data_IF_616588691790
#
_entry.id   IF_616588691790
#
_cell.length_a   1.000
_cell.length_b   1.000
_cell.length_c   1.000
_cell.angle_alpha   90.00
_cell.angle_beta   90.00
_cell.angle_gamma   90.00
#
_symmetry.space_group_name_H-M   'P 1'
#
loop_
_entity.id
_entity.type
_entity.pdbx_description
1 polymer ?
#
# COMPACT_ATOMS: atom_id res chain seq x y z
N UNK A 1 -10.53 -12.64 -3.38
CA UNK A 1 -9.55 -11.71 -2.03
C UNK A 1 -9.08 -10.60 -2.89
N UNK A 2 -8.02 -10.80 -3.46
CA UNK A 2 -7.35 -10.07 -4.44
C UNK A 2 -8.18 -9.11 -5.51
N UNK A 3 -9.38 -9.85 -6.35
CA UNK A 3 -10.19 -8.94 -6.99
C UNK A 3 -11.04 -8.13 -6.09
N UNK A 4 -11.29 -8.30 -4.95
CA UNK A 4 -11.96 -7.59 -4.18
C UNK A 4 -11.24 -6.67 -3.61
N UNK A 5 -10.16 -6.88 -3.01
CA UNK A 5 -9.70 -5.58 -3.08
C UNK A 5 -8.85 -4.19 -4.04
N UNK A 6 -8.75 -4.66 -5.16
CA UNK A 6 -8.56 -4.24 -6.11
C UNK A 6 -9.80 -3.12 -6.80
N UNK A 7 -10.95 -3.62 -6.66
CA UNK A 7 -12.29 -3.17 -6.96
C UNK A 7 -12.50 -1.80 -5.84
N UNK A 8 -12.32 -2.16 -4.48
CA UNK A 8 -12.71 -1.05 -3.73
C UNK A 8 -11.20 -0.33 -3.77
N UNK A 9 -10.20 -0.13 -4.23
CA UNK A 9 -9.38 0.94 -4.29
C UNK A 9 -9.98 1.82 -5.97
N UNK A 10 -10.85 1.34 -6.65
CA UNK A 10 -10.91 1.64 -7.96
C UNK A 10 -12.50 2.88 -7.96
N UNK A 11 -13.04 2.65 -6.41
CA UNK A 11 -14.37 3.68 -6.27
C UNK A 11 -14.08 4.86 -5.19
N UNK A 12 -12.72 5.03 -5.08
CA UNK A 12 -12.20 6.38 -4.40
C UNK A 12 -11.96 7.63 -4.93
N UNK A 13 -12.16 7.78 -6.54
CA UNK A 13 -11.69 8.77 -7.33
C UNK A 13 -13.06 9.65 -7.46
N UNK A 14 -12.94 10.73 -6.86
CA UNK A 14 -13.78 11.84 -7.97
C UNK A 14 -13.30 12.29 -9.01
N UNK A 15 -14.18 12.04 -9.88
CA UNK A 15 -14.27 12.29 -11.53
C UNK A 15 -13.90 13.91 -11.72
N UNK A 16 -13.10 14.65 -11.90
CA UNK A 16 -12.87 15.66 -12.70
C UNK A 16 -14.33 15.72 -13.86
N UNK A 17 -15.40 16.20 -14.12
CA UNK A 17 -15.88 17.00 -15.50
C UNK A 17 -14.75 17.47 -16.30
N UNK A 18 -14.43 16.78 -17.57
CA UNK A 18 -14.33 18.10 -18.82
C UNK A 18 -13.10 17.51 -19.44
N UNK A 19 -13.49 16.74 -21.06
CA UNK A 19 -12.71 17.37 -22.25
C UNK A 19 -11.25 16.27 -22.33
N UNK A 20 -12.12 15.93 -22.93
CA UNK A 20 -11.36 15.27 -24.56
C UNK A 20 -9.97 14.34 -24.08
N UNK A 21 -9.66 13.58 -24.82
CA UNK A 21 -8.36 12.83 -25.66
C UNK A 21 -7.68 12.29 -25.00
N UNK A 22 -7.36 10.82 -25.28
CA UNK A 22 -7.45 9.67 -24.84
C UNK A 22 -5.87 9.84 -23.97
N UNK A 23 -5.43 9.91 -22.78
CA UNK A 23 -4.42 9.74 -22.10
C UNK A 23 -4.47 8.36 -20.92
N UNK A 24 -3.54 7.74 -21.52
CA UNK A 24 -2.96 6.98 -20.60
C UNK A 24 -2.77 6.78 -19.40
N UNK A 25 -4.39 5.73 -18.29
CA UNK A 25 -4.54 6.02 -17.56
C UNK A 25 -2.87 5.49 -16.31
N UNK A 26 -2.17 6.59 -16.05
CA UNK A 26 -1.19 6.49 -15.54
C UNK A 26 -0.92 5.66 -14.35
N UNK A 27 -1.16 4.27 -14.25
CA UNK A 27 -1.22 3.58 -12.65
C UNK A 27 0.16 4.15 -11.90
N UNK A 28 -0.53 5.48 -11.01
CA UNK A 28 0.44 5.75 -10.06
C UNK A 28 -0.79 5.44 -9.25
N UNK A 29 -0.71 4.32 -8.51
CA UNK A 29 -1.26 3.78 -6.98
C UNK A 29 -0.26 4.06 -6.22
N UNK A 30 -0.16 5.59 -6.40
CA UNK A 30 0.58 6.73 -4.99
C UNK A 30 -0.04 6.22 -3.86
N UNK A 31 -0.08 5.74 -2.91
CA UNK A 31 -0.10 5.97 -1.60
C UNK A 31 0.37 6.79 -0.94
N UNK A 32 0.67 7.62 -0.90
CA UNK A 32 1.84 8.65 -0.33
C UNK A 32 1.81 7.73 1.44
N UNK A 33 2.56 7.49 1.60
CA UNK A 33 2.85 7.70 3.12
C UNK A 33 3.20 8.70 3.92
N UNK A 34 2.07 9.17 4.58
CA UNK A 34 2.12 10.06 5.65
C UNK A 34 2.07 9.69 7.15
N UNK A 35 2.83 8.79 7.75
CA UNK A 35 3.04 8.74 9.01
C UNK A 35 4.47 9.59 9.58
N UNK A 36 4.85 9.89 10.61
CA UNK A 36 5.73 10.30 11.05
C UNK A 36 6.78 9.24 11.08
N UNK A 37 8.05 9.25 10.18
CA UNK A 37 9.14 8.26 10.24
C UNK A 37 9.47 7.96 11.47
N UNK A 38 9.70 6.70 12.42
CA UNK A 38 10.61 6.97 13.18
C UNK A 38 12.03 6.44 13.15
N UNK A 39 12.89 6.86 13.04
CA UNK A 39 14.23 6.69 12.93
C UNK A 39 14.72 5.35 13.22
N UNK A 40 14.40 3.72 13.03
CA UNK A 40 14.65 2.85 13.17
C UNK A 40 16.08 2.74 12.98
N UNK A 41 17.08 2.11 13.56
CA UNK A 41 17.71 0.77 12.49
C UNK A 41 17.71 -0.17 13.12
N UNK A 42 18.19 -0.93 12.66
CA UNK A 42 18.11 -2.82 12.88
C UNK A 42 19.11 -3.14 13.98
N UNK A 43 19.53 -2.25 14.54
CA UNK A 43 20.79 -2.37 15.89
C UNK A 43 19.87 -2.28 16.93
N UNK A 44 18.45 -1.61 16.73
CA UNK A 44 17.27 -0.91 17.68
C UNK A 44 16.77 -2.78 18.42
N UNK A 45 16.78 -3.10 17.53
CA UNK A 45 15.92 -5.02 17.42
C UNK A 45 16.73 -5.98 17.61
N UNK A 46 16.51 -6.74 18.54
CA UNK A 46 17.00 -7.94 18.55
C UNK A 46 16.29 -9.31 18.40
N UNK A 47 16.59 -10.36 17.76
CA UNK A 47 15.67 -11.35 17.42
C UNK A 47 15.43 -11.96 18.22
N UNK A 48 14.16 -12.03 18.97
CA UNK A 48 13.96 -12.65 20.24
C UNK A 48 12.72 -14.37 19.81
N UNK A 49 12.16 -14.64 20.33
CA UNK A 49 11.55 -15.85 20.43
C UNK A 49 10.66 -16.04 19.30
N UNK A 50 10.24 -16.52 18.32
CA UNK A 50 9.14 -16.73 17.34
C UNK A 50 7.83 -17.17 17.82
N UNK A 51 6.36 -16.40 17.78
CA UNK A 51 5.59 -16.30 18.02
C UNK A 51 5.17 -16.90 17.45
N UNK A 52 5.03 -16.47 15.69
CA UNK A 52 4.14 -16.94 14.60
C UNK A 52 4.62 -17.72 13.36
N UNK A 53 4.43 -18.46 12.64
CA UNK A 53 4.88 -18.99 11.71
C UNK A 53 3.66 -18.70 10.46
N UNK A 54 3.87 -18.05 9.03
CA UNK A 54 2.84 -18.15 8.18
C UNK A 54 3.95 -18.57 6.86
N UNK A 55 2.79 -18.92 6.02
CA UNK A 55 3.74 -19.29 4.39
C UNK A 55 4.51 -18.34 4.31
N UNK A 56 4.79 -17.01 4.63
CA UNK A 56 5.36 -16.01 3.79
C UNK A 56 5.80 -14.73 5.37
N UNK A 57 5.56 -15.11 6.14
CA UNK A 57 5.78 -14.09 7.52
C UNK A 57 6.40 -15.11 8.96
N UNK A 58 6.96 -14.08 9.49
CA UNK A 58 7.20 -14.41 11.05
C UNK A 58 7.43 -13.18 11.79
N UNK A 59 6.56 -13.62 13.04
CA UNK A 59 6.38 -12.44 14.18
C UNK A 59 7.30 -13.12 15.58
#
# INVERSE_FOLDING_TARGET
MERDFEAKLRLQQPSPAGIGGGKTVQRTNSITFRAPQEHFTIDDFELGKIFGVGSYSKV
#
